data_IF_877540814209
#
_entry.id   IF_877540814209
#
_cell.length_a   1.000
_cell.length_b   1.000
_cell.length_c   1.000
_cell.angle_alpha   90.00
_cell.angle_beta   90.00
_cell.angle_gamma   90.00
#
_symmetry.space_group_name_H-M   'P 1'
#
loop_
_entity.id
_entity.type
_entity.pdbx_description
1 polymer ?
#
# COMPACT_ATOMS: atom_id res chain seq x y z
N UNK A 1 -3.37 26.90 11.99
CA UNK A 1 -1.81 26.58 12.93
C UNK A 1 -1.63 24.71 12.47
N UNK A 2 -0.55 24.12 11.99
CA UNK A 2 -0.45 22.74 12.91
C UNK A 2 0.14 22.43 13.90
N UNK A 3 -0.42 21.89 14.57
CA UNK A 3 -0.24 21.66 16.23
C UNK A 3 0.71 20.19 15.77
N UNK A 4 2.05 20.41 16.53
CA UNK A 4 2.91 19.42 16.21
C UNK A 4 2.97 18.56 17.63
N UNK A 5 2.76 17.55 17.47
CA UNK A 5 2.60 16.48 18.98
C UNK A 5 4.04 15.75 18.94
N UNK A 6 5.19 16.11 19.61
CA UNK A 6 6.46 15.67 19.58
C UNK A 6 6.11 14.33 21.09
N UNK A 7 5.68 13.35 20.85
CA UNK A 7 5.35 12.38 21.69
C UNK A 7 7.26 11.51 21.91
N UNK A 8 8.26 12.00 23.33
CA UNK A 8 9.22 11.57 23.70
C UNK A 8 9.26 10.69 24.52
N UNK A 9 8.69 9.27 24.49
CA UNK A 9 8.73 8.37 25.85
C UNK A 9 9.44 8.39 26.44
N UNK A 10 9.22 9.13 27.99
CA UNK A 10 10.17 9.20 29.43
C UNK A 10 10.29 7.77 29.88
N UNK A 11 11.13 6.37 29.58
CA UNK A 11 11.16 5.86 30.10
C UNK A 11 11.90 6.02 31.74
N UNK A 12 10.85 6.13 32.69
CA UNK A 12 11.43 5.48 33.58
C UNK A 12 11.85 4.38 34.56
N UNK A 13 13.12 3.62 34.22
CA UNK A 13 13.66 2.79 34.45
C UNK A 13 13.82 2.10 35.88
N UNK A 14 12.34 2.20 36.19
CA UNK A 14 11.89 1.37 37.46
C UNK A 14 13.10 0.07 36.89
N UNK A 15 13.89 -0.55 37.69
CA UNK A 15 14.60 -1.74 37.14
C UNK A 15 13.42 -3.05 37.62
N UNK A 16 13.14 -3.46 36.53
CA UNK A 16 12.18 -4.29 36.58
C UNK A 16 13.38 -5.99 36.33
N UNK A 17 12.56 -6.92 36.67
CA UNK A 17 13.42 -7.98 37.01
C UNK A 17 13.53 -8.28 34.96
N UNK A 18 14.76 -8.82 34.80
CA UNK A 18 14.81 -9.28 33.30
C UNK A 18 14.32 -10.49 32.85
N UNK A 19 13.13 -11.33 33.86
CA UNK A 19 13.01 -12.04 32.92
C UNK A 19 11.13 -11.96 32.94
N UNK A 20 10.46 -10.80 32.83
CA UNK A 20 9.35 -10.48 32.05
C UNK A 20 9.10 -10.26 30.56
N UNK A 21 8.79 -11.08 29.86
CA UNK A 21 8.43 -10.49 28.19
C UNK A 21 7.77 -9.08 28.18
N UNK A 22 8.24 -8.06 28.69
CA UNK A 22 7.53 -6.70 28.87
C UNK A 22 7.89 -6.13 27.41
N UNK A 23 6.34 -5.86 26.63
CA UNK A 23 6.08 -5.21 25.71
C UNK A 23 5.29 -4.15 26.00
N UNK A 24 6.82 -2.80 25.47
CA UNK A 24 5.57 -1.62 26.17
C UNK A 24 4.68 -1.41 25.12
N UNK A 25 3.90 -0.70 25.35
CA UNK A 25 2.16 -0.78 24.79
C UNK A 25 2.00 1.00 24.79
N UNK A 26 1.78 1.82 24.01
CA UNK A 26 1.81 3.32 24.21
C UNK A 26 0.10 3.86 23.47
N UNK A 27 -1.05 4.11 24.12
CA UNK A 27 -2.28 4.63 23.86
C UNK A 27 -2.20 6.08 23.46
N UNK A 28 -2.15 6.40 22.46
CA UNK A 28 -2.54 7.99 22.10
C UNK A 28 -3.75 8.33 21.63
N UNK A 29 -4.73 9.40 22.21
CA UNK A 29 -5.90 9.84 21.73
C UNK A 29 -5.80 10.98 21.48
N UNK A 30 -6.03 10.90 20.06
CA UNK A 30 -6.46 12.84 19.15
C UNK A 30 -7.96 13.11 19.10
N UNK A 31 -8.12 14.62 19.73
CA UNK A 31 -9.63 14.76 19.87
C UNK A 31 -9.88 15.65 18.50
N UNK A 32 -9.03 15.40 17.29
CA UNK A 32 -9.33 16.13 15.67
C UNK A 32 -8.46 15.25 14.85
N UNK A 33 -9.07 15.66 13.54
CA UNK A 33 -8.41 15.54 12.43
C UNK A 33 -6.99 15.91 12.18
N UNK A 34 -6.10 15.22 12.12
CA UNK A 34 -4.65 15.41 11.51
C UNK A 34 -4.15 15.87 10.41
N UNK A 35 -3.45 16.69 10.05
CA UNK A 35 -2.46 17.11 9.15
C UNK A 35 -1.76 16.47 8.43
N UNK A 36 -1.11 15.82 9.11
CA UNK A 36 -0.23 14.86 8.84
C UNK A 36 0.50 13.87 9.87
N UNK A 37 0.55 12.71 9.49
CA UNK A 37 0.90 11.63 10.80
C UNK A 37 2.60 11.08 10.24
N UNK A 38 3.26 10.88 11.13
CA UNK A 38 4.70 10.33 10.86
C UNK A 38 5.20 9.88 12.14
N UNK A 39 5.48 8.21 11.89
CA UNK A 39 6.04 7.40 12.79
C UNK A 39 7.47 7.02 12.17
N UNK A 40 8.36 6.90 12.90
CA UNK A 40 9.85 6.12 12.41
C UNK A 40 9.97 4.89 13.61
N UNK A 41 10.54 3.85 13.49
CA UNK A 41 10.65 2.83 14.75
C UNK A 41 11.74 2.17 13.78
N UNK A 42 12.47 1.09 14.70
CA UNK A 42 13.12 -0.34 14.31
C UNK A 42 12.09 -1.51 14.13
N UNK A 43 11.57 -1.76 15.61
CA UNK A 43 10.24 -2.54 15.53
C UNK A 43 9.15 -2.14 16.46
N UNK A 44 8.00 -1.90 15.58
CA UNK A 44 6.52 -1.85 16.42
C UNK A 44 5.38 -2.04 15.61
N UNK A 45 4.27 -2.05 16.31
CA UNK A 45 2.93 -2.21 16.00
C UNK A 45 2.05 -1.08 15.67
N UNK A 46 1.75 -0.70 15.13
CA UNK A 46 1.22 0.40 15.25
C UNK A 46 -0.54 0.52 14.98
N UNK A 47 -1.69 0.67 15.25
CA UNK A 47 -2.82 0.16 15.00
C UNK A 47 -3.59 1.45 14.86
N UNK A 48 -3.95 2.33 13.82
CA UNK A 48 -4.40 3.31 13.81
C UNK A 48 -6.03 3.29 13.31
N UNK A 49 -6.96 3.58 14.60
CA UNK A 49 -8.23 3.89 14.76
C UNK A 49 -8.73 5.17 14.90
N UNK A 50 -7.51 6.22 14.44
CA UNK A 50 -8.24 7.76 14.59
C UNK A 50 -9.22 8.32 13.95
N UNK A 51 -9.30 9.71 13.64
CA UNK A 51 -9.57 10.52 12.73
C UNK A 51 -8.87 10.57 11.79
N UNK A 52 -9.60 11.62 10.52
CA UNK A 52 -8.69 11.23 9.10
C UNK A 52 -7.50 12.53 9.32
N UNK A 53 -6.52 11.88 8.42
CA UNK A 53 -5.33 12.61 8.01
C UNK A 53 -5.08 12.74 6.91
N UNK A 54 -5.58 14.19 6.68
CA UNK A 54 -5.71 15.18 5.75
C UNK A 54 -5.06 15.21 4.51
N UNK A 55 -3.47 15.68 5.13
CA UNK A 55 -2.18 15.99 4.26
C UNK A 55 -1.42 14.99 3.67
N UNK A 56 -0.65 14.21 4.51
CA UNK A 56 -0.28 13.03 4.57
C UNK A 56 -0.11 12.36 5.78
N UNK A 57 0.47 10.93 5.20
CA UNK A 57 0.87 9.78 6.34
C UNK A 57 2.29 9.38 5.54
N UNK A 58 3.19 9.03 6.26
CA UNK A 58 4.44 8.61 6.49
C UNK A 58 4.88 7.36 7.71
N UNK A 59 4.70 6.03 7.77
CA UNK A 59 5.06 5.43 8.55
C UNK A 59 6.50 3.90 8.07
N UNK A 60 7.26 4.07 8.82
CA UNK A 60 8.51 3.34 8.32
C UNK A 60 9.27 2.37 9.72
N UNK A 61 8.81 1.34 9.36
CA UNK A 61 9.42 0.48 10.07
C UNK A 61 10.71 -0.33 9.74
N UNK A 62 12.26 -0.15 10.13
CA UNK A 62 12.88 -0.65 9.56
C UNK A 62 13.45 -1.99 9.90
N UNK A 63 13.01 -2.67 10.90
CA UNK A 63 13.85 -4.34 10.74
C UNK A 63 11.85 -4.88 10.99
N UNK A 64 11.36 -4.78 11.79
CA UNK A 64 9.68 -5.89 11.94
C UNK A 64 8.63 -4.69 12.33
N UNK A 65 7.43 -5.72 11.96
CA UNK A 65 5.82 -4.53 12.68
C UNK A 65 5.00 -4.59 11.67
N UNK A 66 3.51 -3.99 12.16
CA UNK A 66 2.54 -4.31 11.62
C UNK A 66 2.02 -2.92 11.83
N UNK A 67 1.84 -2.41 10.58
CA UNK A 67 0.83 -1.51 10.18
C UNK A 67 -0.64 -1.54 9.58
N UNK A 68 -1.80 -1.14 10.66
CA UNK A 68 -2.77 -1.26 10.79
C UNK A 68 -3.48 -0.06 10.42
N UNK A 69 -4.58 0.20 9.42
CA UNK A 69 -4.65 1.30 9.58
C UNK A 69 -6.51 0.61 9.54
N UNK A 70 -7.18 0.85 10.96
CA UNK A 70 -8.53 0.33 10.68
C UNK A 70 -9.47 1.41 10.07
N UNK A 71 -9.37 2.73 10.32
CA UNK A 71 -10.39 4.04 9.84
C UNK A 71 -9.94 3.97 8.36
N UNK A 72 -10.62 4.64 7.05
CA UNK A 72 -10.26 5.14 6.38
C UNK A 72 -9.35 6.20 5.53
N UNK A 73 -8.44 6.26 5.57
CA UNK A 73 -7.74 7.13 5.08
C UNK A 73 -7.31 8.62 4.19
N UNK A 74 -7.97 9.97 4.05
CA UNK A 74 -8.19 10.54 3.07
C UNK A 74 -7.18 11.51 2.90
N UNK A 75 -5.84 11.72 2.56
CA UNK A 75 -4.93 12.29 2.32
C UNK A 75 -4.67 12.98 1.13
N UNK A 76 -4.45 14.29 0.85
CA UNK A 76 -4.74 14.88 -0.47
C UNK A 76 -3.30 14.30 -1.22
N UNK A 77 -2.07 14.61 -0.11
CA UNK A 77 -0.69 14.33 -0.83
C UNK A 77 -0.25 13.37 -1.16
N UNK A 78 0.65 12.49 -0.17
CA UNK A 78 1.00 10.91 0.09
C UNK A 78 1.05 10.30 0.98
N UNK A 79 1.05 8.78 0.71
CA UNK A 79 0.49 7.97 1.96
C UNK A 79 1.94 6.90 1.35
N UNK A 80 3.19 6.80 2.51
CA UNK A 80 4.22 6.32 2.77
C UNK A 80 4.31 4.98 3.64
N UNK A 81 3.77 4.01 3.65
CA UNK A 81 4.15 3.00 4.22
C UNK A 81 5.24 2.05 4.58
N UNK A 82 5.65 1.43 5.05
CA UNK A 82 7.08 0.85 5.02
C UNK A 82 7.58 0.16 6.12
N UNK A 83 7.54 -1.03 5.70
CA UNK A 83 8.14 -2.44 6.66
C UNK A 83 9.38 -2.67 6.10
N UNK A 84 9.90 -3.39 7.54
CA UNK A 84 11.30 -4.14 7.04
C UNK A 84 11.20 -5.61 7.78
N UNK A 85 12.21 -6.40 7.40
CA UNK A 85 13.00 -7.47 8.03
C UNK A 85 12.00 -8.69 7.63
N UNK A 86 12.21 -9.52 8.64
CA UNK A 86 11.65 -10.95 8.08
C UNK A 86 10.01 -11.12 7.96
N UNK A 87 9.41 -10.14 8.97
CA UNK A 87 7.71 -10.42 8.90
C UNK A 87 7.02 -9.14 9.66
N UNK A 88 7.50 -7.82 8.48
CA UNK A 88 6.83 -6.91 7.96
C UNK A 88 5.29 -6.83 7.84
N UNK A 89 4.15 -6.31 7.83
CA UNK A 89 3.02 -6.32 7.40
C UNK A 89 2.58 -4.91 7.23
N UNK A 90 1.33 -4.78 6.36
CA UNK A 90 0.76 -3.58 6.12
C UNK A 90 -0.79 -4.07 5.72
N UNK A 91 -1.76 -3.54 6.52
CA UNK A 91 -3.03 -3.77 6.26
C UNK A 91 -3.88 -2.65 6.32
N UNK A 92 -4.19 -2.58 5.09
CA UNK A 92 -4.95 -0.87 4.93
C UNK A 92 -6.87 -1.14 4.25
N UNK A 93 -7.51 -0.60 5.41
CA UNK A 93 -8.86 -0.76 5.08
C UNK A 93 -9.19 0.08 3.94
N UNK A 94 -9.07 1.09 3.67
CA UNK A 94 -9.30 1.94 2.76
C UNK A 94 -8.14 3.50 2.76
N UNK A 95 -7.05 3.71 1.99
CA UNK A 95 -6.51 4.57 1.79
C UNK A 95 -6.53 5.28 0.36
N UNK A 96 -6.93 6.84 0.95
CA UNK A 96 -6.80 7.51 -0.72
C UNK A 96 -5.74 8.90 -0.47
N UNK A 97 -4.75 9.06 -1.42
CA UNK A 97 -4.23 10.12 -2.30
C UNK A 97 -3.44 10.04 -3.00
N UNK A 98 -3.42 11.18 -3.57
CA UNK A 98 -2.52 11.36 -4.88
C UNK A 98 -1.41 10.30 -4.93
N UNK A 99 -0.08 10.36 -4.53
CA UNK A 99 0.23 9.56 -4.70
C UNK A 99 0.29 8.03 -3.17
N UNK A 100 0.87 6.83 -3.47
CA UNK A 100 0.37 5.74 -2.41
C UNK A 100 1.73 5.13 -3.41
N UNK A 101 2.54 5.02 -1.90
CA UNK A 101 3.56 4.15 -1.93
C UNK A 101 3.75 3.22 -1.06
N UNK A 102 4.07 2.37 -1.04
CA UNK A 102 3.95 0.33 -0.40
C UNK A 102 5.53 0.20 -0.24
N UNK A 103 5.77 -0.30 0.76
CA UNK A 103 7.58 -1.05 0.61
C UNK A 103 7.04 -2.33 1.60
N UNK A 104 7.18 -3.53 1.05
CA UNK A 104 7.77 -4.57 2.41
C UNK A 104 8.89 -5.09 1.92
N UNK A 105 9.88 -4.41 2.55
CA UNK A 105 11.71 -4.67 2.28
C UNK A 105 12.25 -6.25 3.19
N UNK A 106 13.09 -6.90 2.51
CA UNK A 106 13.42 -7.96 3.42
C UNK A 106 15.22 -7.32 3.96
N UNK A 107 14.91 -7.18 5.17
CA UNK A 107 16.75 -7.53 5.90
C UNK A 107 16.76 -8.47 6.27
N UNK A 108 17.92 -9.27 6.07
CA UNK A 108 18.29 -10.56 6.72
C UNK A 108 17.23 -12.03 5.86
N UNK A 109 18.11 -13.29 6.50
CA UNK A 109 17.14 -14.26 6.05
C UNK A 109 15.49 -15.42 6.25
N UNK A 110 15.08 -13.29 6.41
CA UNK A 110 13.37 -14.07 6.79
C UNK A 110 12.41 -14.02 5.68
N UNK A 111 11.15 -14.60 6.26
CA UNK A 111 10.13 -14.83 5.35
C UNK A 111 9.64 -14.41 4.67
N UNK A 112 9.53 -12.66 4.83
CA UNK A 112 8.89 -11.95 3.87
C UNK A 112 7.77 -11.12 4.20
N UNK A 113 7.06 -10.22 3.95
CA UNK A 113 6.26 -9.19 4.51
C UNK A 113 4.96 -9.65 3.46
N UNK A 114 3.60 -9.10 4.55
CA UNK A 114 2.68 -9.01 3.53
C UNK A 114 2.00 -7.67 3.31
N UNK A 115 1.62 -7.48 2.22
CA UNK A 115 0.81 -5.74 1.84
C UNK A 115 -0.52 -6.12 1.21
N UNK A 116 -1.61 -6.14 1.99
CA UNK A 116 -2.98 -6.25 2.03
C UNK A 116 -3.41 -4.67 2.05
N UNK A 117 -4.56 -4.44 1.33
CA UNK A 117 -5.82 -3.63 1.76
C UNK A 117 -6.30 -3.17 0.03
N UNK A 118 -7.18 -1.79 0.60
CA UNK A 118 -8.39 -1.44 -0.22
C UNK A 118 -7.20 0.36 -0.70
N UNK A 119 -7.19 0.71 -1.63
CA UNK A 119 -6.13 1.97 -2.48
C UNK A 119 -7.64 2.64 -3.45
N UNK A 120 -7.72 4.04 -3.06
CA UNK A 120 -8.33 4.87 -4.05
C UNK A 120 -8.15 6.56 -4.19
N UNK A 121 -8.54 6.65 -5.36
CA UNK A 121 -8.78 8.20 -5.60
C UNK A 121 -6.96 8.73 -5.96
N UNK A 122 -6.24 7.44 -6.20
CA UNK A 122 -4.80 7.88 -6.57
C UNK A 122 -4.62 8.46 -8.30
N UNK A 123 -3.30 9.14 -8.41
CA UNK A 123 -3.03 9.19 -9.57
C UNK A 123 -1.56 7.97 -9.54
N UNK A 124 -0.94 8.02 -8.67
CA UNK A 124 0.41 6.77 -8.64
C UNK A 124 0.11 6.53 -7.60
N UNK A 125 0.68 4.94 -8.05
CA UNK A 125 0.43 4.11 -6.86
C UNK A 125 1.92 2.71 -7.00
N UNK A 126 2.52 2.67 -5.86
CA UNK A 126 3.82 2.44 -5.53
C UNK A 126 3.66 1.36 -5.07
N UNK A 127 4.19 -0.48 -4.95
CA UNK A 127 4.17 -1.07 -3.99
C UNK A 127 5.49 -2.27 -4.36
N UNK A 128 6.28 -2.19 -3.17
CA UNK A 128 7.15 -3.05 -3.67
C UNK A 128 7.48 -3.49 -2.66
N UNK A 129 7.61 -5.26 -2.63
CA UNK A 129 7.98 -6.40 -2.09
C UNK A 129 8.95 -7.70 -2.54
N UNK A 130 9.92 -7.62 -1.61
CA UNK A 130 11.07 -8.14 -1.76
C UNK A 130 10.48 -9.98 -1.21
N UNK A 131 9.84 -10.28 -0.46
CA UNK A 131 9.20 -11.63 -0.55
C UNK A 131 8.32 -11.14 0.35
N UNK A 132 6.95 -12.26 -0.26
CA UNK A 132 5.72 -12.49 0.63
C UNK A 132 4.69 -11.99 -0.51
N UNK A 133 2.80 -12.21 -0.40
CA UNK A 133 2.17 -11.79 -1.22
C UNK A 133 1.98 -10.08 -1.13
N UNK A 134 1.51 -9.73 -2.62
CA UNK A 134 0.44 -8.44 -2.37
C UNK A 134 -0.40 -8.40 -2.89
N UNK A 135 -1.67 -8.02 -2.19
CA UNK A 135 -2.92 -8.11 -2.26
C UNK A 135 -3.46 -6.96 -2.21
N UNK A 136 -4.38 -6.19 -3.60
CA UNK A 136 -4.98 -5.17 -3.27
C UNK A 136 -6.07 -4.80 -4.54
N UNK A 137 -7.20 -4.24 -3.49
CA UNK A 137 -8.02 -3.73 -4.96
C UNK A 137 -7.85 -1.76 -4.73
N UNK A 138 -7.67 -2.06 -6.04
CA UNK A 138 -7.36 -0.50 -6.59
C UNK A 138 -8.53 0.82 -7.55
N UNK A 139 -8.62 1.15 -7.30
CA UNK A 139 -9.84 2.11 -7.71
C UNK A 139 -9.52 3.75 -7.13
N UNK A 140 -8.15 3.58 -8.87
CA UNK A 140 -7.45 4.94 -9.09
C UNK A 140 -8.60 6.13 -9.65
N UNK A 141 -8.22 7.18 -9.71
CA UNK A 141 -9.14 8.43 -9.61
C UNK A 141 -8.68 9.25 -11.66
N UNK A 142 -9.90 8.60 -12.14
CA UNK A 142 -9.69 7.97 -13.38
C UNK A 142 -11.05 9.37 -14.10
N UNK A 143 -10.94 10.14 -14.75
CA UNK A 143 -11.60 11.19 -15.94
C UNK A 143 -10.80 11.22 -17.36
N UNK A 144 -11.63 11.65 -18.17
CA UNK A 144 -11.28 12.51 -19.38
C UNK A 144 -9.81 13.28 -19.43
N UNK A 145 -10.11 13.92 -18.85
CA UNK A 145 -9.06 15.04 -18.35
C UNK A 145 -8.35 15.29 -16.92
N UNK A 146 -8.04 13.84 -16.80
CA UNK A 146 -7.09 13.82 -15.77
C UNK A 146 -5.57 12.77 -16.75
N UNK A 147 -5.05 13.25 -15.99
CA UNK A 147 -3.35 12.87 -15.85
C UNK A 147 -3.62 10.73 -16.05
N UNK A 148 -2.88 10.37 -17.45
CA UNK A 148 -3.06 8.77 -16.93
C UNK A 148 -2.46 8.73 -15.98
N UNK A 149 -3.03 7.53 -15.23
CA UNK A 149 -2.99 6.39 -13.88
C UNK A 149 -1.37 5.88 -13.97
N UNK A 150 -0.53 5.98 -13.17
CA UNK A 150 0.57 5.23 -13.25
C UNK A 150 0.57 3.70 -12.01
N UNK A 151 0.76 2.70 -12.09
CA UNK A 151 1.24 1.71 -11.16
C UNK A 151 2.37 1.04 -11.46
N UNK A 152 3.08 1.35 -10.65
CA UNK A 152 4.65 0.10 -10.54
C UNK A 152 4.34 0.06 -9.43
N UNK A 153 4.39 -1.63 -9.18
CA UNK A 153 4.05 -2.92 -8.68
C UNK A 153 5.11 -3.84 -8.81
N UNK A 154 6.16 -4.02 -8.05
CA UNK A 154 7.18 -5.20 -8.21
C UNK A 154 7.07 -5.80 -6.56
N UNK A 155 7.44 -7.53 -7.07
CA UNK A 155 7.36 -8.18 -6.10
C UNK A 155 8.42 -9.12 -6.67
N UNK A 156 9.71 -9.15 -5.99
CA UNK A 156 10.66 -10.19 -6.10
C UNK A 156 10.84 -11.59 -5.84
N UNK A 157 9.94 -12.21 -4.96
CA UNK A 157 9.66 -13.67 -4.40
C UNK A 157 8.16 -13.30 -3.90
N UNK A 158 7.23 -13.53 -4.55
CA UNK A 158 6.09 -13.31 -3.71
C UNK A 158 4.54 -13.63 -4.70
N UNK A 159 3.43 -14.19 -4.25
CA UNK A 159 2.30 -13.40 -5.01
C UNK A 159 1.56 -12.23 -5.35
N UNK A 160 1.50 -11.76 -6.71
CA UNK A 160 0.69 -10.62 -6.72
C UNK A 160 -0.62 -10.59 -7.08
N UNK A 161 -1.52 -10.38 -5.63
CA UNK A 161 -3.17 -10.84 -6.70
C UNK A 161 -3.84 -9.26 -6.42
N UNK A 162 -4.27 -8.87 -7.74
CA UNK A 162 -5.00 -7.30 -7.84
C UNK A 162 -6.28 -7.20 -8.39
N UNK A 163 -7.00 -6.63 -7.72
CA UNK A 163 -8.28 -6.39 -8.46
C UNK A 163 -8.07 -4.77 -9.16
N UNK A 164 -8.16 -4.44 -10.06
CA UNK A 164 -8.36 -3.32 -10.40
C UNK A 164 -9.37 -2.82 -11.46
N UNK A 165 -10.46 -1.67 -10.92
CA UNK A 165 -11.38 -1.25 -11.42
C UNK A 165 -11.12 0.37 -12.04
N UNK A 166 -11.89 0.40 -13.53
CA UNK A 166 -11.73 1.71 -14.07
C UNK A 166 -10.51 2.02 -14.66
N UNK A 167 -9.69 1.44 -15.06
CA UNK A 167 -7.89 1.02 -15.13
C UNK A 167 -8.17 2.07 -16.45
N UNK A 168 -6.98 3.09 -16.15
CA UNK A 168 -6.66 4.19 -17.73
C UNK A 168 -5.32 4.31 -16.87
N UNK A 169 -4.26 3.92 -18.53
CA UNK A 169 -2.85 4.87 -17.91
C UNK A 169 -1.55 3.62 -18.23
N UNK A 170 -0.44 3.62 -17.39
CA UNK A 170 0.21 2.59 -17.46
C UNK A 170 -0.07 1.52 -16.39
N UNK A 171 0.52 0.49 -16.48
CA UNK A 171 0.54 -0.50 -15.15
C UNK A 171 1.51 -1.08 -15.50
N UNK A 172 2.49 -1.13 -14.78
CA UNK A 172 4.24 -2.04 -15.08
C UNK A 172 4.34 -2.82 -13.52
N UNK A 173 4.21 -4.33 -13.54
CA UNK A 173 4.36 -5.01 -13.24
C UNK A 173 5.58 -5.77 -13.14
N UNK A 174 6.76 -5.81 -12.32
CA UNK A 174 7.76 -6.33 -12.19
C UNK A 174 8.08 -7.54 -11.18
N UNK A 175 9.07 -8.73 -11.58
CA UNK A 175 9.92 -9.55 -10.93
C UNK A 175 9.38 -10.84 -10.83
N UNK A 176 9.59 -12.21 -10.64
CA UNK A 176 9.54 -13.51 -10.49
C UNK A 176 8.56 -14.19 -9.77
N UNK A 177 7.58 -13.78 -9.65
CA UNK A 177 6.26 -13.90 -9.37
C UNK A 177 5.30 -14.32 -10.12
N UNK A 178 4.09 -15.29 -9.65
CA UNK A 178 2.35 -15.66 -9.91
C UNK A 178 2.19 -14.32 -10.00
N UNK A 179 1.19 -13.62 -10.74
CA UNK A 179 0.59 -12.68 -11.16
C UNK A 179 -0.30 -12.90 -11.14
N UNK A 180 -1.54 -12.38 -10.52
CA UNK A 180 -3.10 -12.56 -11.20
C UNK A 180 -3.67 -11.19 -10.90
N UNK A 181 -4.14 -10.47 -12.19
CA UNK A 181 -4.76 -9.32 -12.09
C UNK A 181 -6.03 -9.31 -12.86
N UNK A 182 -7.38 -9.06 -12.08
CA UNK A 182 -8.47 -8.58 -12.81
C UNK A 182 -9.04 -8.08 -12.86
N UNK A 183 -9.91 -7.13 -13.43
CA UNK A 183 -10.38 -5.54 -13.10
C UNK A 183 -11.40 -5.38 -14.55
N UNK A 184 -12.11 -4.40 -14.34
CA UNK A 184 -12.46 -3.14 -15.73
C UNK A 184 -12.35 -2.23 -16.15
N UNK A 185 -12.07 -2.43 -17.54
CA UNK A 185 -11.34 -0.90 -18.35
C UNK A 185 -12.13 0.20 -18.20
N UNK A 186 -11.74 1.52 -18.44
CA UNK A 186 -12.43 2.65 -18.69
C UNK A 186 -12.04 3.15 -20.08
N UNK A 187 -13.64 3.82 -20.37
CA UNK A 187 -14.53 3.62 -19.79
C UNK A 187 -15.50 3.03 -19.67
N UNK A 188 -16.38 2.40 -18.46
CA UNK A 188 -17.85 1.21 -18.25
C UNK A 188 -17.99 1.50 -19.77
N UNK A 189 -18.09 0.80 -21.13
CA UNK A 189 -18.55 1.15 -22.24
C UNK A 189 -20.03 0.00 -21.69
N UNK A 190 -19.77 -1.32 -21.26
CA UNK A 190 -21.30 -1.67 -20.95
C UNK A 190 -21.38 -2.69 -19.80
N UNK A 191 -22.62 -2.50 -18.66
CA UNK A 191 -22.66 -3.42 -17.44
C UNK A 191 -22.62 -4.93 -17.53
N UNK A 192 -22.36 -5.81 -19.10
CA UNK A 192 -22.10 -7.25 -19.33
C UNK A 192 -20.63 -7.10 -19.67
N UNK A 193 -19.97 -8.42 -19.10
CA UNK A 193 -18.25 -8.28 -19.07
C UNK A 193 -17.99 -8.18 -20.66
N UNK A 194 -16.73 -7.45 -21.02
CA UNK A 194 -16.23 -7.44 -22.79
C UNK A 194 -14.73 -7.78 -21.64
N UNK A 195 -14.37 -9.14 -22.29
CA UNK A 195 -12.95 -9.24 -22.21
C UNK A 195 -12.16 -7.93 -22.52
N UNK A 196 -11.59 -7.43 -21.76
CA UNK A 196 -10.34 -6.38 -21.96
C UNK A 196 -9.63 -6.16 -22.77
N UNK A 197 -9.35 -5.39 -23.51
CA UNK A 197 -8.06 -5.71 -24.65
C UNK A 197 -6.89 -4.84 -24.28
N UNK A 198 -6.22 -5.59 -23.51
CA UNK A 198 -4.91 -5.42 -22.81
C UNK A 198 -4.33 -4.74 -24.45
N UNK A 199 -3.66 -3.24 -24.24
CA UNK A 199 -3.48 -3.05 -26.14
C UNK A 199 -4.35 -2.50 -26.51
N UNK A 200 -4.97 -1.22 -26.21
CA UNK A 200 -6.13 -0.58 -27.27
C UNK A 200 -5.38 0.28 -28.51
N UNK A 201 -6.06 0.37 -29.16
CA UNK A 201 -5.95 1.03 -30.55
C UNK A 201 -5.94 3.22 -30.59
N UNK A 202 -6.67 3.49 -29.53
CA UNK A 202 -7.23 4.67 -29.24
C UNK A 202 -5.39 5.40 -28.10
N UNK A 203 -5.84 6.67 -28.04
CA UNK A 203 -5.34 7.56 -27.59
C UNK A 203 -5.85 7.89 -25.60
N UNK A 204 -5.66 6.69 -25.10
CA UNK A 204 -6.70 7.07 -23.89
C UNK A 204 -6.64 5.33 -23.17
N UNK A 205 -6.37 4.52 -23.79
CA UNK A 205 -6.38 3.29 -23.14
C UNK A 205 -5.40 2.41 -22.40
N UNK A 206 -5.27 2.17 -21.55
CA UNK A 206 -4.40 1.46 -20.50
C UNK A 206 -3.96 0.83 -21.30
N UNK A 207 -2.12 0.85 -20.87
CA UNK A 207 -1.26 -0.17 -21.29
C UNK A 207 -0.96 -1.34 -20.20
N UNK A 208 -0.36 -2.08 -20.23
CA UNK A 208 -0.42 -3.63 -19.18
C UNK A 208 1.42 -3.91 -19.33
N UNK A 209 2.20 -3.25 -18.87
CA UNK A 209 3.53 -3.90 -18.88
C UNK A 209 4.07 -5.13 -17.84
N UNK A 210 4.51 -6.10 -18.01
CA UNK A 210 4.93 -7.24 -17.37
C UNK A 210 6.52 -7.87 -17.54
N UNK A 211 7.51 -7.08 -16.42
CA UNK A 211 8.35 -7.05 -17.10
C UNK A 211 9.56 -8.23 -16.02
N UNK A 212 10.28 -8.93 -16.95
CA UNK A 212 11.17 -10.25 -16.09
C UNK A 212 10.80 -11.37 -15.67
N UNK A 213 8.94 -11.15 -16.09
CA UNK A 213 8.63 -12.82 -15.42
C UNK A 213 9.31 -14.42 -15.63
N UNK A 214 10.29 -14.54 -15.06
CA UNK A 214 10.65 -16.23 -15.41
C UNK A 214 10.03 -17.39 -15.62
N UNK A 215 8.90 -17.49 -16.38
CA UNK A 215 7.70 -18.61 -16.50
C UNK A 215 7.25 -18.72 -15.60
N UNK A 216 6.58 -17.91 -15.07
CA UNK A 216 5.36 -18.04 -13.86
C UNK A 216 4.31 -17.41 -14.55
N UNK A 217 2.88 -17.80 -14.35
CA UNK A 217 1.84 -17.76 -14.81
C UNK A 217 0.98 -16.16 -14.62
N UNK A 218 1.01 -15.36 -15.72
CA UNK A 218 0.13 -14.28 -15.47
C UNK A 218 -1.11 -14.18 -16.09
N UNK A 219 -2.36 -13.95 -15.12
CA UNK A 219 -3.84 -14.47 -15.59
C UNK A 219 -4.33 -13.09 -15.25
N UNK A 220 -4.37 -12.45 -16.53
CA UNK A 220 -5.43 -11.39 -17.26
C UNK A 220 -7.05 -11.75 -16.70
N UNK A 221 -7.65 -11.29 -15.92
CA UNK A 221 -9.29 -11.79 -16.14
C UNK A 221 -10.41 -10.10 -16.14
N UNK A 222 -9.88 -9.73 -17.26
CA UNK A 222 -11.04 -8.31 -17.59
C UNK A 222 -12.44 -9.04 -17.97
N UNK A 223 -13.21 -8.72 -17.44
CA UNK A 223 -14.97 -9.13 -17.55
C UNK A 223 -15.11 -7.35 -17.23
#
# INVERSE_FOLDING_TARGET
MATTYVISPVYKSAWLPVSANVRPELFITVPCELSSFSMTAKNANLMYSGPNINTSVSVVFTNSGVIQFATPINAAQVVTLSTGGSKGSIYASDISATKIELKALKYGGGSGGTVEGIFSKYFQFSALNEIGPLRFALYPSVSRNLQPVRHDIESRNGQIDIICSKYKGHFTVSGTSDVFLSGVDWPIEKFEPTVGTVGGREAGDGVFDVVGSKGRKVVLDFR
#
